data_IF_405708448442
#
_entry.id   IF_405708448442
#
_cell.length_a   1.000
_cell.length_b   1.000
_cell.length_c   1.000
_cell.angle_alpha   90.00
_cell.angle_beta   90.00
_cell.angle_gamma   90.00
#
_symmetry.space_group_name_H-M   'P 1'
#
loop_
_entity.id
_entity.type
_entity.pdbx_description
1 polymer ?
#
# COMPACT_ATOMS: atom_id res chain seq x y z
N UNK A 1 11.87 1.75 10.30
CA UNK A 1 12.10 2.41 11.24
C UNK A 1 11.05 3.83 10.78
N UNK A 2 11.23 4.14 9.92
CA UNK A 2 10.86 6.08 9.33
C UNK A 2 9.14 6.10 9.56
N UNK A 3 8.14 4.81 9.86
CA UNK A 3 6.77 4.79 10.24
C UNK A 3 6.86 4.92 11.24
N UNK A 4 7.37 4.34 12.67
CA UNK A 4 7.01 4.68 14.09
C UNK A 4 7.47 6.20 14.55
N UNK A 5 9.07 6.67 13.27
CA UNK A 5 9.64 7.73 13.81
C UNK A 5 8.48 8.92 13.31
N UNK A 6 7.75 8.52 12.19
CA UNK A 6 7.07 9.94 12.12
C UNK A 6 5.54 9.90 13.02
N UNK A 7 4.96 8.42 13.01
CA UNK A 7 3.92 8.43 14.28
C UNK A 7 4.35 8.51 15.18
N UNK A 8 5.40 8.36 15.82
CA UNK A 8 5.40 9.13 17.12
C UNK A 8 5.71 10.93 17.30
N UNK A 9 6.98 11.07 16.23
CA UNK A 9 6.65 12.87 16.12
C UNK A 9 5.18 13.54 15.48
N UNK A 10 4.10 12.95 14.82
CA UNK A 10 2.76 13.54 14.46
C UNK A 10 2.03 13.08 15.81
N UNK A 11 2.39 11.96 16.85
CA UNK A 11 1.68 12.38 18.11
C UNK A 11 1.96 13.64 19.04
N UNK A 12 3.29 13.38 19.05
CA UNK A 12 4.19 14.23 19.85
C UNK A 12 3.45 16.07 19.67
N UNK A 13 3.32 16.31 18.33
CA UNK A 13 3.09 17.28 17.84
C UNK A 13 1.60 17.44 17.75
N UNK A 14 0.62 16.39 18.27
CA UNK A 14 -0.56 16.93 18.03
C UNK A 14 -0.71 17.02 19.69
N UNK A 15 0.37 16.22 20.76
CA UNK A 15 -0.54 16.49 22.23
C UNK A 15 0.00 18.03 22.24
N UNK A 16 1.31 18.68 21.50
CA UNK A 16 1.85 19.75 21.43
C UNK A 16 0.71 21.07 21.04
N UNK A 17 -0.33 20.38 20.47
CA UNK A 17 -0.98 21.49 19.43
C UNK A 17 -0.70 21.91 18.53
N UNK A 18 0.00 21.57 17.50
CA UNK A 18 0.68 22.04 17.06
C UNK A 18 0.18 21.24 15.32
N UNK A 19 -0.73 20.22 15.41
CA UNK A 19 -1.28 19.58 14.54
C UNK A 19 -3.03 19.65 15.04
N UNK A 20 -3.56 20.03 14.50
CA UNK A 20 -5.04 20.07 14.55
C UNK A 20 -5.27 21.68 14.30
N UNK A 21 -7.07 21.77 14.47
CA UNK A 21 -7.61 23.19 13.84
C UNK A 21 -7.73 23.47 15.50
N UNK A 22 -6.66 25.18 16.37
CA UNK A 22 -6.80 25.44 17.77
C UNK A 22 -8.20 25.62 18.13
N UNK A 23 -9.23 25.41 17.01
CA UNK A 23 -10.45 25.66 17.54
C UNK A 23 -11.41 25.25 17.63
N UNK A 24 -11.18 23.66 17.23
CA UNK A 24 -12.06 22.51 17.79
C UNK A 24 -10.77 21.72 19.00
N UNK A 25 -12.03 21.27 19.87
CA UNK A 25 -11.20 20.57 20.72
C UNK A 25 -11.79 19.52 20.55
N UNK A 26 -11.10 18.24 21.81
CA UNK A 26 -11.37 16.70 21.50
C UNK A 26 -12.93 16.67 21.23
N UNK A 27 -14.09 17.10 22.40
CA UNK A 27 -15.25 16.75 22.45
C UNK A 27 -15.92 17.33 20.98
N UNK A 28 -15.34 18.01 20.08
CA UNK A 28 -16.05 18.58 19.04
C UNK A 28 -15.60 17.91 17.89
N UNK A 29 -14.22 17.19 17.91
CA UNK A 29 -13.66 15.78 17.16
C UNK A 29 -14.94 14.57 16.92
N UNK A 30 -14.58 14.50 18.47
CA UNK A 30 -15.39 13.42 18.99
C UNK A 30 -17.22 13.41 17.94
N UNK A 31 -17.77 14.37 18.33
CA UNK A 31 -19.25 15.15 17.56
C UNK A 31 -19.46 14.89 15.76
N UNK A 32 -18.10 14.85 15.38
CA UNK A 32 -18.33 14.48 13.81
C UNK A 32 -18.61 13.21 13.35
N UNK A 33 -19.85 12.81 12.58
CA UNK A 33 -19.82 11.53 12.30
C UNK A 33 -18.96 10.63 11.53
N UNK A 34 -18.82 9.65 11.73
CA UNK A 34 -17.81 8.85 11.22
C UNK A 34 -18.08 8.34 9.65
N UNK A 35 -18.79 8.76 8.87
CA UNK A 35 -19.17 9.11 7.56
C UNK A 35 -18.78 10.33 7.03
N UNK A 36 -19.00 11.39 7.92
CA UNK A 36 -18.34 12.66 7.20
C UNK A 36 -16.85 12.97 7.41
N UNK A 37 -16.17 11.67 8.66
CA UNK A 37 -15.05 12.21 8.43
C UNK A 37 -14.30 11.47 7.30
N UNK A 38 -15.00 10.05 7.22
CA UNK A 38 -14.58 9.16 5.71
C UNK A 38 -14.59 10.40 4.22
N UNK A 39 -15.45 11.30 4.54
CA UNK A 39 -15.91 11.89 3.28
C UNK A 39 -14.98 12.77 3.31
N UNK A 40 -14.66 13.52 4.58
CA UNK A 40 -13.38 14.15 4.48
C UNK A 40 -11.94 13.73 4.03
N UNK A 41 -11.50 12.77 4.71
CA UNK A 41 -10.71 11.97 3.99
C UNK A 41 -10.69 11.70 2.42
N UNK A 42 -11.49 10.82 1.99
CA UNK A 42 -11.41 11.41 0.66
C UNK A 42 -11.78 12.38 -0.55
N UNK A 43 -12.41 13.64 0.25
CA UNK A 43 -12.20 14.71 -0.49
C UNK A 43 -10.46 15.43 -0.32
N UNK A 44 -10.32 14.87 0.53
CA UNK A 44 -8.65 15.49 1.00
C UNK A 44 -7.63 14.76 0.36
N UNK A 45 -7.82 13.52 0.04
CA UNK A 45 -7.11 12.17 -0.72
C UNK A 45 -7.22 12.97 -2.45
N UNK A 46 -8.64 13.23 -2.70
CA UNK A 46 -8.69 13.90 -4.33
C UNK A 46 -8.34 14.99 -4.21
N UNK A 47 -7.91 16.30 -3.57
CA UNK A 47 -7.45 17.03 -3.50
C UNK A 47 -5.97 17.11 -3.64
N UNK A 48 -5.34 16.04 -2.41
CA UNK A 48 -4.00 16.00 -2.38
C UNK A 48 -3.55 15.72 -4.00
N UNK A 49 -4.34 14.45 -4.73
CA UNK A 49 -3.87 13.91 -5.84
C UNK A 49 -4.22 15.40 -7.36
N UNK A 50 -5.14 15.85 -7.33
CA UNK A 50 -4.59 17.11 -7.75
C UNK A 50 -4.13 17.76 -8.20
N UNK A 51 -3.41 18.41 -6.86
CA UNK A 51 -2.24 18.94 -6.70
C UNK A 51 -1.12 18.28 -7.29
N UNK A 52 -1.03 17.36 -6.90
CA UNK A 52 -0.01 16.56 -7.33
C UNK A 52 0.20 16.24 -8.75
N UNK A 53 -1.09 15.72 -9.37
CA UNK A 53 -0.88 15.96 -10.95
C UNK A 53 -0.84 17.34 -11.81
N UNK A 54 -1.68 18.53 -11.19
CA UNK A 54 -0.92 19.42 -11.47
C UNK A 54 0.56 19.90 -11.67
N UNK A 55 1.29 20.14 -10.33
CA UNK A 55 2.43 20.15 -10.45
C UNK A 55 3.69 18.86 -11.16
N UNK A 56 3.50 18.18 -11.36
CA UNK A 56 3.50 16.66 -12.29
C UNK A 56 3.52 17.82 -13.65
N UNK A 57 2.37 18.02 -14.18
CA UNK A 57 2.25 18.77 -15.50
C UNK A 57 3.56 19.94 -15.53
N UNK A 58 3.55 20.89 -14.61
CA UNK A 58 4.23 21.88 -14.69
C UNK A 58 5.75 21.55 -14.69
N UNK A 59 5.74 20.87 -14.13
CA UNK A 59 7.45 20.19 -13.77
C UNK A 59 8.04 19.24 -15.37
N UNK A 60 6.84 18.13 -15.99
CA UNK A 60 7.06 17.43 -17.03
C UNK A 60 6.34 18.17 -18.78
N UNK A 61 5.62 19.08 -18.20
CA UNK A 61 5.08 19.37 -19.66
C UNK A 61 3.93 18.19 -20.67
N UNK A 62 3.56 17.44 -19.53
CA UNK A 62 2.49 16.63 -20.04
C UNK A 62 1.68 16.94 -19.79
N UNK A 63 0.34 16.61 -20.62
CA UNK A 63 -0.90 16.59 -20.87
C UNK A 63 -2.22 15.30 -20.10
N UNK A 64 -0.87 14.38 -19.82
CA UNK A 64 -1.57 13.23 -19.79
C UNK A 64 -3.04 13.22 -19.14
N UNK A 65 -3.25 14.13 -18.18
CA UNK A 65 -4.64 14.40 -17.41
C UNK A 65 -5.63 14.77 -17.85
N UNK A 66 -5.43 15.49 -19.17
CA UNK A 66 -6.63 16.44 -19.80
C UNK A 66 -7.30 15.22 -20.38
N UNK A 67 -6.70 14.08 -20.53
CA UNK A 67 -7.29 13.57 -22.06
C UNK A 67 -8.36 12.34 -21.24
N UNK A 68 -9.51 12.64 -20.69
CA UNK A 68 -10.36 11.89 -19.87
C UNK A 68 -11.39 12.01 -21.18
N UNK A 69 -10.83 11.98 -22.59
CA UNK A 69 -12.33 11.82 -23.56
C UNK A 69 -11.39 10.75 -25.00
N UNK A 70 -10.36 10.12 -24.24
CA UNK A 70 -10.40 8.90 -25.19
C UNK A 70 -9.87 7.83 -24.96
N UNK A 71 -9.45 7.80 -23.87
CA UNK A 71 -9.59 6.78 -22.61
C UNK A 71 -9.61 6.63 -21.14
N UNK A 72 -10.70 5.68 -21.11
CA UNK A 72 -11.42 5.34 -19.92
C UNK A 72 -10.41 5.45 -18.90
N UNK A 73 -9.72 6.23 -17.73
CA UNK A 73 -9.67 6.07 -16.73
C UNK A 73 -7.87 5.44 -16.22
N UNK A 74 -7.44 5.53 -17.81
CA UNK A 74 -5.75 4.94 -17.61
C UNK A 74 -5.45 3.39 -17.78
N UNK A 75 -6.50 2.91 -17.31
CA UNK A 75 -6.91 1.01 -17.64
C UNK A 75 -6.45 0.60 -18.59
N UNK A 76 -4.84 -0.54 -18.63
CA UNK A 76 -4.47 -1.04 -19.34
C UNK A 76 -5.27 -2.20 -20.05
N UNK A 77 -6.47 -2.16 -20.64
CA UNK A 77 -7.49 -3.31 -20.58
C UNK A 77 -6.51 -4.65 -20.82
N UNK A 78 -5.36 -4.85 -21.92
CA UNK A 78 -4.42 -6.27 -22.27
C UNK A 78 -4.01 -6.88 -20.59
N UNK A 79 -4.12 -6.01 -19.55
CA UNK A 79 -3.94 -6.80 -18.22
C UNK A 79 -4.77 -7.37 -17.40
N UNK A 80 -6.30 -6.99 -17.84
CA UNK A 80 -7.06 -7.55 -17.40
C UNK A 80 -7.28 -8.75 -17.60
N UNK A 81 -7.68 -9.69 -16.57
CA UNK A 81 -7.87 -11.17 -16.55
C UNK A 81 -9.32 -11.41 -16.43
N UNK A 82 -10.50 -11.80 -17.40
CA UNK A 82 -11.37 -12.37 -17.02
C UNK A 82 -11.46 -13.39 -15.67
N UNK A 83 -12.55 -13.40 -15.38
CA UNK A 83 -12.68 -14.37 -13.59
C UNK A 83 -13.26 -15.41 -14.27
N UNK A 84 -14.35 -15.75 -15.62
CA UNK A 84 -14.97 -16.89 -15.73
C UNK A 84 -13.97 -17.62 -16.46
N UNK A 85 -13.35 -17.38 -17.80
CA UNK A 85 -12.33 -18.05 -18.52
C UNK A 85 -10.74 -17.81 -18.58
N UNK A 86 -11.02 -17.01 -17.75
CA UNK A 86 -8.75 -16.49 -16.98
C UNK A 86 -7.84 -15.90 -18.59
N UNK A 87 -8.97 -15.41 -19.99
CA UNK A 87 -8.16 -14.94 -21.06
C UNK A 87 -7.83 -13.67 -20.38
N UNK A 88 -6.71 -12.87 -21.10
CA UNK A 88 -6.39 -11.80 -20.73
C UNK A 88 -7.39 -10.52 -21.66
N UNK A 89 -7.60 -9.28 -21.17
CA UNK A 89 -8.15 -8.22 -22.47
C UNK A 89 -9.44 -7.86 -22.20
N UNK A 90 -9.88 -8.87 -20.88
CA UNK A 90 -11.31 -8.50 -21.16
C UNK A 90 -12.58 -8.95 -19.62
N UNK A 91 -13.53 -7.99 -19.18
CA UNK A 91 -14.18 -8.59 -17.62
C UNK A 91 -15.27 -9.79 -18.21
N UNK A 92 -15.15 -10.07 -17.12
CA UNK A 92 -16.56 -11.71 -17.08
C UNK A 92 -17.44 -11.03 -17.56
N UNK A 93 -18.12 -9.89 -17.48
CA UNK A 93 -19.58 -8.88 -17.79
C UNK A 93 -19.19 -9.20 -19.64
N UNK A 94 -18.29 -9.07 -20.30
CA UNK A 94 -17.86 -9.45 -21.82
C UNK A 94 -17.48 -10.54 -22.40
N UNK A 95 -17.04 -11.50 -21.29
CA UNK A 95 -16.85 -13.01 -21.46
C UNK A 95 -17.49 -13.91 -22.81
N UNK A 96 -17.42 -14.42 -23.92
CA UNK A 96 -17.80 -14.90 -25.05
C UNK A 96 -17.40 -16.47 -24.41
N UNK A 97 -16.63 -16.50 -24.20
CA UNK A 97 -15.81 -18.13 -23.58
C UNK A 97 -16.91 -18.82 -22.45
N UNK A 98 -16.59 -20.16 -22.57
CA UNK A 98 -17.55 -21.45 -21.19
C UNK A 98 -16.55 -21.15 -20.08
N UNK A 99 -16.35 -21.40 -19.31
CA UNK A 99 -16.12 -21.22 -18.10
C UNK A 99 -14.87 -22.46 -18.19
N UNK A 100 -13.51 -21.93 -17.65
CA UNK A 100 -12.43 -22.72 -17.52
C UNK A 100 -12.38 -23.80 -16.54
N UNK A 101 -11.99 -24.97 -17.16
CA UNK A 101 -12.25 -26.31 -16.23
C UNK A 101 -10.17 -26.11 -15.68
N UNK A 102 -10.44 -25.62 -14.83
CA UNK A 102 -9.39 -26.46 -13.46
C UNK A 102 -8.74 -25.25 -12.88
N UNK A 103 -8.19 -26.24 -11.60
CA UNK A 103 -8.32 -25.87 -10.05
C UNK A 103 -8.30 -24.22 -9.64
N UNK A 104 -9.30 -24.11 -8.67
CA UNK A 104 -9.76 -22.83 -8.29
C UNK A 104 -8.11 -22.14 -7.38
N UNK A 105 -7.17 -21.59 -8.21
CA UNK A 105 -6.51 -20.81 -7.43
C UNK A 105 -7.29 -19.35 -7.14
N UNK A 106 -7.45 -19.59 -5.92
CA UNK A 106 -8.24 -18.18 -5.49
C UNK A 106 -7.06 -16.80 -5.95
N UNK A 107 -7.24 -16.41 -6.89
CA UNK A 107 -6.83 -15.00 -7.10
C UNK A 107 -7.24 -13.89 -6.28
N UNK A 108 -6.63 -13.76 -4.98
CA UNK A 108 -7.23 -12.30 -3.62
C UNK A 108 -6.24 -11.22 -4.47
N UNK A 109 -6.96 -10.71 -5.25
CA UNK A 109 -6.40 -9.10 -5.70
C UNK A 109 -6.00 -8.51 -4.64
N UNK A 110 -6.14 -8.54 -3.08
CA UNK A 110 -6.29 -7.53 -2.44
C UNK A 110 -4.64 -8.28 -1.65
N UNK A 111 -4.82 -9.49 -1.33
CA UNK A 111 -3.40 -10.38 -1.30
C UNK A 111 -2.05 -9.84 -2.11
N UNK A 112 -2.50 -10.09 -3.63
CA UNK A 112 -1.27 -9.56 -4.49
C UNK A 112 -0.74 -8.35 -4.70
N UNK A 113 -2.06 -7.44 -4.20
CA UNK A 113 -1.47 -5.63 -4.15
C UNK A 113 -1.24 -5.55 -3.19
N UNK A 114 -1.37 -5.97 -1.78
CA UNK A 114 -0.50 -6.00 -0.37
C UNK A 114 0.99 -6.01 -0.65
N UNK A 115 1.41 -7.37 -1.13
CA UNK A 115 2.66 -8.26 -1.66
C UNK A 115 3.65 -7.29 -2.31
N UNK A 116 2.73 -6.96 -3.68
CA UNK A 116 3.43 -5.78 -4.99
C UNK A 116 4.27 -4.83 -3.97
N UNK A 117 3.58 -4.34 -3.10
CA UNK A 117 3.45 -2.75 -2.22
C UNK A 117 4.38 -2.90 -1.29
N UNK A 118 4.43 -3.94 -0.44
CA UNK A 118 5.55 -4.65 0.20
C UNK A 118 6.93 -4.72 -0.35
N UNK A 119 6.78 -5.04 -1.64
CA UNK A 119 8.09 -5.44 -2.55
C UNK A 119 8.35 -4.28 -2.99
N UNK A 120 7.95 -3.20 -3.51
CA UNK A 120 8.42 -1.56 -3.48
C UNK A 120 9.01 -1.08 -2.62
N UNK A 121 8.58 -1.44 -1.69
CA UNK A 121 9.14 -0.44 -0.56
C UNK A 121 10.72 -0.98 -0.65
N UNK A 122 11.23 -0.17 -0.88
CA UNK A 122 12.61 0.22 -0.87
C UNK A 122 13.26 -0.13 0.22
N UNK A 123 13.86 -1.56 0.48
CA UNK A 123 14.30 -2.40 1.38
C UNK A 123 15.95 -1.14 1.98
N UNK A 124 15.25 -0.50 3.40
CA UNK A 124 16.22 0.22 3.90
C UNK A 124 17.31 -0.95 4.15
N UNK A 125 18.82 -0.14 4.41
CA UNK A 125 19.66 -0.65 4.67
C UNK A 125 19.37 -1.32 6.45
N UNK A 126 18.71 -1.20 7.01
CA UNK A 126 18.29 -1.48 8.23
C UNK A 126 17.49 -2.38 8.12
N UNK A 127 16.37 -3.04 7.45
CA UNK A 127 15.93 -4.00 7.45
C UNK A 127 17.03 -4.99 6.85
N UNK A 128 18.21 -5.33 5.37
CA UNK A 128 19.25 -5.88 5.39
C UNK A 128 20.11 -6.76 6.94
N UNK A 129 20.20 -5.67 7.45
CA UNK A 129 20.87 -5.67 8.88
C UNK A 129 20.58 -6.33 9.89
N UNK A 130 18.56 -6.39 9.72
CA UNK A 130 18.28 -7.22 11.06
C UNK A 130 18.35 -8.52 10.72
N UNK A 131 17.91 -8.74 9.05
CA UNK A 131 17.69 -10.17 8.30
C UNK A 131 19.00 -10.59 8.81
N UNK A 132 20.20 -10.43 7.89
CA UNK A 132 21.85 -10.39 8.61
C UNK A 132 22.12 -11.26 10.48
N UNK A 133 21.65 -10.31 10.66
CA UNK A 133 21.55 -10.41 12.48
C UNK A 133 20.87 -11.65 13.07
N UNK A 134 20.07 -11.38 12.36
CA UNK A 134 19.04 -12.87 12.46
C UNK A 134 19.39 -14.39 11.87
N UNK A 135 20.32 -14.10 10.85
CA UNK A 135 20.38 -15.27 10.09
C UNK A 135 22.31 -15.65 11.09
N UNK A 136 22.69 -14.74 11.43
CA UNK A 136 23.97 -14.98 12.28
C UNK A 136 23.79 -15.34 13.62
N UNK A 137 22.23 -14.79 14.16
CA UNK A 137 22.31 -15.29 15.53
C UNK A 137 21.85 -17.01 15.53
N UNK A 138 20.77 -17.23 14.50
CA UNK A 138 20.05 -18.60 14.24
C UNK A 138 21.80 -18.98 13.68
N UNK A 139 22.85 -19.23 13.31
CA UNK A 139 23.82 -19.94 12.93
C UNK A 139 24.83 -19.91 14.55
N UNK A 140 25.21 -19.31 15.50
CA UNK A 140 25.30 -18.65 16.45
C UNK A 140 24.35 -19.94 17.51
N UNK A 141 23.31 -20.58 17.46
CA UNK A 141 22.77 -21.04 18.23
C UNK A 141 22.43 -22.24 17.43
N UNK A 142 22.91 -23.03 16.36
CA UNK A 142 23.41 -24.19 15.84
C UNK A 142 24.53 -24.51 16.28
N UNK A 143 25.42 -23.63 16.69
CA UNK A 143 27.22 -24.30 17.05
C UNK A 143 26.76 -24.26 18.25
N UNK A 144 26.41 -23.55 18.85
CA UNK A 144 25.91 -23.86 20.10
C UNK A 144 25.27 -25.55 21.18
N UNK A 145 24.24 -26.10 20.39
CA UNK A 145 23.71 -27.23 20.16
C UNK A 145 24.78 -28.39 20.22
N UNK A 146 25.78 -27.87 19.76
CA UNK A 146 26.59 -29.33 19.10
C UNK A 146 28.39 -29.62 20.41
N UNK A 147 28.25 -28.82 21.17
CA UNK A 147 29.41 -28.59 22.14
C UNK A 147 28.75 -29.23 23.56
N UNK A 148 27.56 -29.20 23.53
CA UNK A 148 27.03 -30.28 24.59
C UNK A 148 26.71 -31.63 24.66
N UNK A 149 27.27 -32.33 23.80
CA UNK A 149 27.46 -33.93 23.59
C UNK A 149 28.55 -34.54 24.00
N UNK A 150 29.12 -33.63 24.59
CA UNK A 150 30.93 -33.95 24.88
C UNK A 150 31.40 -34.57 26.15
N UNK A 151 31.28 -34.21 26.81
CA UNK A 151 31.64 -34.94 28.50
C UNK A 151 30.99 -35.50 29.28
N UNK A 152 31.08 -37.45 29.35
CA UNK A 152 30.92 -38.09 29.70
C UNK A 152 32.19 -38.76 29.63
#
# INVERSE_FOLDING_TARGET
MASLVAMLESYESLIAGKIGNPMLTKEDYDQIDAEELELMDVKWCMASAVRRAEKFQQITGRDEFRGLATSPLGFDKSKVTCFRCKGKGHFKRGCKNQEATENQEKNNYYQKSIFHQIAQQPQTAHARAIEEGQKKALRIHQDDEKVAEGFS
#
